data_IF_729329827177
#
_entry.id   IF_729329827177
#
_cell.length_a   1.000
_cell.length_b   1.000
_cell.length_c   1.000
_cell.angle_alpha   90.00
_cell.angle_beta   90.00
_cell.angle_gamma   90.00
#
_symmetry.space_group_name_H-M   'P 1'
#
loop_
_entity.id
_entity.type
_entity.pdbx_description
1 polymer ?
#
# COMPACT_ATOMS: atom_id res chain seq x y z
N UNK A 1 11.11 11.15 19.08
CA UNK A 1 12.47 10.79 18.70
C UNK A 1 12.48 9.89 17.10
N UNK A 2 12.33 10.69 16.02
CA UNK A 2 12.34 9.76 14.84
C UNK A 2 14.14 10.25 14.05
N UNK A 3 14.92 8.53 15.03
CA UNK A 3 16.34 8.86 14.94
C UNK A 3 16.61 7.57 14.71
N UNK A 4 15.90 6.41 13.85
CA UNK A 4 16.52 5.53 13.65
C UNK A 4 16.16 5.23 11.86
N UNK A 5 15.48 6.00 11.09
CA UNK A 5 15.30 5.79 9.70
C UNK A 5 16.54 5.87 8.94
N UNK A 6 17.04 7.36 9.62
CA UNK A 6 18.03 8.24 8.08
C UNK A 6 19.24 7.17 7.92
N UNK A 7 20.23 6.38 8.89
CA UNK A 7 21.26 5.76 8.64
C UNK A 7 21.39 4.75 7.78
N UNK A 8 20.10 4.37 6.90
CA UNK A 8 20.58 2.88 6.44
C UNK A 8 20.27 3.20 4.70
N UNK A 9 20.41 2.52 3.81
CA UNK A 9 20.46 2.56 2.15
C UNK A 9 19.27 2.91 2.16
N UNK A 10 18.57 2.83 2.91
CA UNK A 10 16.65 2.69 2.87
C UNK A 10 16.28 4.44 2.16
N UNK A 11 17.02 5.47 2.95
CA UNK A 11 17.01 6.86 2.28
C UNK A 11 16.40 7.13 0.65
N UNK A 12 17.22 5.98 0.03
CA UNK A 12 17.18 6.86 -1.73
C UNK A 12 15.79 5.63 -2.17
N UNK A 13 15.40 5.21 -1.13
CA UNK A 13 14.05 4.04 -1.91
C UNK A 13 12.79 4.76 -1.37
N UNK A 14 12.68 5.69 -0.98
CA UNK A 14 11.66 6.57 -0.38
C UNK A 14 11.19 7.80 -1.05
N UNK A 15 10.30 7.44 -2.19
CA UNK A 15 9.89 8.63 -3.13
C UNK A 15 8.72 9.14 -2.96
N UNK A 16 8.63 10.68 -3.34
CA UNK A 16 6.87 10.81 -3.42
C UNK A 16 6.87 10.45 -4.64
N UNK A 17 5.14 10.55 -4.61
CA UNK A 17 4.61 9.84 -5.75
C UNK A 17 4.21 10.91 -6.61
N UNK A 18 4.95 10.68 -7.70
CA UNK A 18 5.51 11.24 -8.88
C UNK A 18 5.02 10.69 -9.95
N UNK A 19 4.66 11.48 -11.46
CA UNK A 19 4.43 10.68 -12.63
C UNK A 19 5.80 9.86 -12.84
N UNK A 20 7.34 10.57 -12.38
CA UNK A 20 8.15 9.18 -12.31
C UNK A 20 8.53 8.08 -11.54
N UNK A 21 7.89 8.17 -10.28
CA UNK A 21 8.46 7.22 -9.39
C UNK A 21 7.13 6.46 -9.05
N UNK A 22 5.93 6.34 -9.72
CA UNK A 22 4.90 5.77 -9.66
C UNK A 22 4.97 4.93 -11.00
N UNK A 23 5.46 3.67 -10.58
CA UNK A 23 5.75 2.46 -12.20
C UNK A 23 4.33 1.97 -11.65
N UNK A 24 3.48 1.86 -10.53
CA UNK A 24 2.27 1.26 -10.12
C UNK A 24 0.86 1.28 -11.18
N UNK A 25 0.28 0.47 -11.60
CA UNK A 25 -1.14 1.13 -12.63
C UNK A 25 -2.20 1.78 -11.69
N UNK A 26 -2.49 3.25 -11.69
CA UNK A 26 -3.04 4.08 -11.00
C UNK A 26 -4.11 4.21 -11.77
N UNK A 27 -4.33 3.68 -13.58
CA UNK A 27 -5.69 4.08 -14.32
C UNK A 27 -6.78 3.36 -14.30
N UNK A 28 -7.37 3.18 -12.57
CA UNK A 28 -8.39 2.40 -12.60
C UNK A 28 -8.28 1.01 -12.39
N UNK A 29 -7.22 -0.23 -12.22
CA UNK A 29 -6.97 -0.91 -12.05
C UNK A 29 -7.47 -1.60 -10.27
N UNK A 30 -7.87 -2.50 -10.57
CA UNK A 30 -8.56 -3.56 -9.25
C UNK A 30 -7.22 -4.72 -9.40
N UNK A 31 -7.04 -5.04 -7.90
CA UNK A 31 -6.45 -6.63 -7.24
C UNK A 31 -7.23 -6.69 -6.10
N UNK A 32 -7.68 -8.15 -6.19
CA UNK A 32 -8.16 -9.37 -5.14
C UNK A 32 -7.27 -9.92 -4.63
N UNK A 33 -7.35 -10.30 -3.56
CA UNK A 33 -6.30 -11.44 -2.66
C UNK A 33 -7.19 -12.00 -1.63
N UNK A 34 -7.71 -13.47 -1.33
CA UNK A 34 -7.74 -14.10 -0.03
C UNK A 34 -8.80 -13.16 0.58
N UNK A 35 -9.74 -12.27 0.46
CA UNK A 35 -10.30 -11.31 1.13
C UNK A 35 -10.38 -9.54 1.18
N UNK A 36 -8.81 -9.25 0.91
CA UNK A 36 -8.67 -8.21 0.20
C UNK A 36 -8.96 -7.72 -1.19
N UNK A 37 -10.09 -6.77 -1.20
CA UNK A 37 -10.03 -5.75 -1.92
C UNK A 37 -9.14 -4.57 -2.11
N UNK A 38 -8.78 -4.23 -3.50
CA UNK A 38 -7.98 -3.22 -3.86
C UNK A 38 -8.70 -2.47 -4.55
N UNK A 39 -8.28 -1.06 -4.99
CA UNK A 39 -8.44 0.03 -6.27
C UNK A 39 -7.77 0.88 -6.41
N UNK A 40 -7.18 0.88 -7.83
CA UNK A 40 -5.90 1.87 -7.88
C UNK A 40 -6.34 3.14 -8.37
N UNK A 41 -6.17 4.71 -7.86
CA UNK A 41 -7.13 5.16 -8.77
C UNK A 41 -5.83 6.34 -8.58
N UNK A 42 -5.59 7.59 -9.73
CA UNK A 42 -5.57 8.33 -9.39
C UNK A 42 -6.48 9.57 -9.54
N UNK A 43 -6.80 10.67 -8.60
CA UNK A 43 -7.78 11.69 -9.01
C UNK A 43 -6.85 12.76 -8.14
N UNK A 44 -7.15 13.78 -9.24
CA UNK A 44 -6.94 15.34 -9.35
C UNK A 44 -5.33 15.37 -9.07
N UNK A 45 -5.25 14.34 -9.90
CA UNK A 45 -3.28 14.27 -9.98
C UNK A 45 -2.58 13.67 -8.50
N UNK A 46 -3.60 13.04 -7.83
CA UNK A 46 -2.86 12.15 -6.49
C UNK A 46 -3.45 10.69 -6.79
N UNK A 47 -2.50 9.86 -6.62
CA UNK A 47 -2.28 8.44 -6.36
C UNK A 47 -3.33 8.32 -5.17
N UNK A 48 -4.38 7.28 -5.28
CA UNK A 48 -5.07 6.89 -3.94
C UNK A 48 -5.02 5.34 -3.87
N UNK A 49 -5.15 4.52 -3.05
CA UNK A 49 -5.44 3.34 -2.57
C UNK A 49 -6.92 3.08 -2.29
N UNK A 50 -7.59 2.68 -3.21
CA UNK A 50 -9.07 2.11 -1.79
C UNK A 50 -9.45 0.62 -1.58
N UNK A 51 -9.28 0.87 -0.27
CA UNK A 51 -9.29 -0.77 0.58
C UNK A 51 -10.01 -0.46 1.85
N UNK A 52 -10.85 -1.46 2.08
CA UNK A 52 -11.83 -1.66 2.87
C UNK A 52 -10.46 -1.56 4.16
N UNK A 53 -11.77 -0.41 5.23
CA UNK A 53 -11.30 0.32 5.84
C UNK A 53 -11.61 -0.28 7.72
N UNK A 54 -11.70 0.19 8.65
CA UNK A 54 -11.61 -0.22 10.22
C UNK A 54 -13.08 -1.34 10.07
N UNK A 55 -14.63 -0.32 9.48
CA UNK A 55 -15.61 -1.03 9.53
C UNK A 55 -15.90 -1.95 7.68
N UNK A 56 -14.90 -2.23 7.02
CA UNK A 56 -15.63 -3.10 6.18
C UNK A 56 -15.77 -2.11 5.30
N UNK A 57 -16.05 -1.46 5.49
CA UNK A 57 -16.10 -0.17 4.31
C UNK A 57 -15.10 0.37 3.13
N UNK A 58 -15.08 0.29 1.99
CA UNK A 58 -14.24 1.21 1.46
C UNK A 58 -13.96 2.73 1.68
N UNK A 59 -12.04 2.53 1.86
CA UNK A 59 -11.81 3.96 2.36
C UNK A 59 -10.50 4.04 1.27
N UNK A 60 -10.98 5.50 0.80
CA UNK A 60 -9.47 6.29 -0.34
C UNK A 60 -8.43 6.71 0.36
N UNK A 61 -6.95 5.58 0.42
CA UNK A 61 -6.21 5.73 1.21
C UNK A 61 -5.04 6.81 0.10
N UNK A 62 -5.00 8.57 0.85
CA UNK A 62 -3.70 8.95 -0.26
C UNK A 62 -2.57 8.16 -0.25
N UNK A 63 -1.70 8.11 -1.50
CA UNK A 63 -0.36 7.61 -1.52
C UNK A 63 0.51 8.81 -0.93
N UNK A 64 1.11 8.39 -0.26
CA UNK A 64 2.41 9.73 0.24
C UNK A 64 3.94 9.32 -0.13
N UNK A 65 3.97 7.94 -0.10
CA UNK A 65 5.34 7.56 -0.50
C UNK A 65 5.31 6.31 -1.28
N UNK A 66 6.35 6.44 -2.33
CA UNK A 66 6.62 5.05 -3.06
C UNK A 66 8.03 4.70 -2.71
N UNK A 67 7.76 3.14 -2.73
CA UNK A 67 9.25 2.11 -1.92
C UNK A 67 9.84 1.54 -2.85
N UNK A 68 11.55 1.83 -3.50
CA UNK A 68 11.66 0.50 -4.29
C UNK A 68 11.41 0.83 -5.69
N UNK A 69 12.27 0.06 -6.34
CA UNK A 69 12.06 0.40 -8.19
C UNK A 69 12.27 -1.01 -9.16
N UNK A 70 12.88 -1.68 -8.33
CA UNK A 70 13.28 -3.71 -8.66
C UNK A 70 13.42 -4.06 -8.17
N UNK A 71 13.08 -5.09 -7.52
CA UNK A 71 11.47 -5.91 -8.54
C UNK A 71 10.71 -5.62 -7.80
N UNK A 72 10.45 -4.65 -7.29
CA UNK A 72 8.84 -4.27 -6.88
C UNK A 72 8.76 -2.74 -6.06
N UNK A 73 8.01 -2.11 -6.37
CA UNK A 73 7.05 -1.02 -5.32
C UNK A 73 6.00 -1.35 -4.28
N UNK A 74 6.83 -0.68 -3.50
CA UNK A 74 5.48 -0.73 -2.21
C UNK A 74 5.02 0.35 -2.10
N UNK A 75 3.79 0.42 -1.51
CA UNK A 75 3.17 2.24 -1.38
C UNK A 75 2.75 2.32 0.20
N UNK A 76 3.16 3.44 0.97
CA UNK A 76 2.96 4.00 2.05
C UNK A 76 1.59 4.75 1.87
N UNK A 77 0.62 4.81 2.95
CA UNK A 77 -0.56 5.71 2.17
C UNK A 77 -0.86 6.39 3.53
N UNK A 78 -1.68 7.33 3.70
CA UNK A 78 -2.35 7.69 4.89
C UNK A 78 -3.51 7.55 5.09
N UNK A 79 -3.53 7.01 6.43
CA UNK A 79 -4.41 6.91 7.25
C UNK A 79 -4.99 7.75 8.19
N UNK A 80 -4.55 8.79 7.99
CA UNK A 80 -5.10 9.79 8.93
C UNK A 80 -4.37 10.09 10.31
N UNK A 81 -4.35 11.41 10.94
CA UNK A 81 -3.93 11.79 12.21
C UNK A 81 -2.07 11.35 12.31
N UNK A 82 -2.07 11.99 11.03
CA UNK A 82 -0.20 11.67 10.86
C UNK A 82 0.46 10.77 10.85
N UNK A 83 -0.56 9.40 10.56
CA UNK A 83 0.02 8.00 10.88
C UNK A 83 0.10 7.44 9.04
N UNK A 84 1.12 7.12 8.87
CA UNK A 84 1.50 6.10 7.39
C UNK A 84 1.58 4.82 7.51
N UNK A 85 0.48 4.00 7.08
CA UNK A 85 0.51 2.57 6.64
C UNK A 85 1.05 2.15 5.25
N UNK A 86 2.58 1.24 5.18
CA UNK A 86 3.07 0.28 4.30
C UNK A 86 2.05 -0.75 4.13
N UNK A 87 1.11 -1.04 2.75
CA UNK A 87 0.59 -2.07 2.23
C UNK A 87 1.24 -3.62 1.79
N UNK A 88 0.38 -4.10 2.49
CA UNK A 88 0.97 -5.52 1.88
C UNK A 88 0.97 -5.94 0.30
N UNK A 89 -0.05 -5.24 -0.39
CA UNK A 89 0.10 -5.10 -2.00
C UNK A 89 1.01 -4.24 -2.60
N UNK A 90 1.51 -4.99 -3.31
CA UNK A 90 3.00 -4.68 -4.46
C UNK A 90 2.80 -4.66 -5.75
N UNK A 91 3.73 -3.80 -6.14
CA UNK A 91 3.49 -4.05 -7.97
C UNK A 91 4.54 -4.14 -8.05
N UNK A 92 5.02 -5.32 -9.31
CA UNK A 92 6.07 -6.18 -9.39
C UNK A 92 6.56 -5.22 -10.92
N UNK A 93 7.32 -4.60 -10.94
CA UNK A 93 8.35 -3.75 -11.87
C UNK A 93 8.16 -4.24 -13.17
N UNK A 94 8.80 -6.04 -12.97
CA UNK A 94 9.38 -6.85 -14.04
C UNK A 94 7.83 -7.11 -15.13
N UNK A 95 7.11 -8.15 -14.06
CA UNK A 95 6.17 -8.55 -14.82
C UNK A 95 4.84 -7.36 -14.98
N UNK A 96 4.64 -6.42 -14.29
CA UNK A 96 4.06 -5.30 -14.57
C UNK A 96 2.34 -5.53 -13.99
N UNK A 97 2.48 -5.85 -12.92
CA UNK A 97 1.04 -6.82 -12.20
C UNK A 97 1.38 -6.24 -10.47
N UNK A 98 0.15 -5.86 -10.21
CA UNK A 98 -0.29 -6.00 -8.81
C UNK A 98 -0.31 -7.70 -7.90
N UNK A 99 0.61 -7.38 -6.98
CA UNK A 99 0.14 -8.66 -6.10
C UNK A 99 0.34 -8.90 -4.63
N UNK A 100 0.25 -9.36 -3.34
CA UNK A 100 0.08 -10.02 -2.29
C UNK A 100 1.58 -9.80 -2.40
N UNK A 101 2.20 -9.47 -0.96
CA UNK A 101 3.81 -9.95 -0.69
C UNK A 101 3.62 -11.19 -0.06
N UNK A 102 2.72 -11.41 0.82
CA UNK A 102 2.08 -12.78 1.46
C UNK A 102 1.44 -13.58 0.73
N UNK A 103 1.48 -14.43 -0.50
CA UNK A 103 0.35 -14.86 -1.02
C UNK A 103 -0.26 -15.78 -0.22
N UNK A 104 -0.05 -16.63 0.83
CA UNK A 104 -0.80 -17.68 1.81
C UNK A 104 -1.21 -16.71 2.47
N UNK A 105 -1.42 -15.67 2.87
CA UNK A 105 -2.27 -15.10 4.27
C UNK A 105 -3.22 -14.86 3.54
N UNK A 106 -4.38 -15.35 3.77
CA UNK A 106 -6.04 -15.12 4.24
C UNK A 106 -6.07 -13.95 5.75
N UNK A 107 -6.64 -13.07 5.71
CA UNK A 107 -7.15 -11.85 6.42
C UNK A 107 -8.47 -11.35 6.32
N UNK A 108 -9.79 -11.49 6.81
CA UNK A 108 -10.63 -11.02 7.04
C UNK A 108 -10.27 -9.06 7.32
N UNK A 109 -10.40 -8.17 6.05
CA UNK A 109 -10.25 -6.78 6.63
C UNK A 109 -11.15 -6.01 7.64
N UNK A 110 -10.87 -6.05 8.38
CA UNK A 110 -11.80 -5.63 9.76
C UNK A 110 -11.23 -5.89 11.21
N UNK A 111 -10.57 -4.69 12.08
CA UNK A 111 -9.78 -4.79 13.10
C UNK A 111 -10.77 -6.13 13.78
N UNK A 112 -10.07 -6.59 14.44
CA UNK A 112 -10.59 -7.86 15.70
C UNK A 112 -10.24 -8.88 15.28
N UNK A 113 -8.70 -9.14 16.09
CA UNK A 113 -8.61 -10.55 16.46
C UNK A 113 -9.84 -11.00 17.75
N UNK A 114 -10.68 -12.07 17.55
CA UNK A 114 -10.60 -12.88 18.32
C UNK A 114 -9.92 -13.43 19.31
N UNK A 115 -8.64 -12.85 20.15
CA UNK A 115 -8.04 -13.62 20.48
C UNK A 115 -8.45 -14.73 21.42
N UNK A 116 -8.07 -15.58 21.44
CA UNK A 116 -8.37 -16.94 22.47
C UNK A 116 -7.66 -16.29 23.66
N UNK A 117 -8.56 -16.91 24.34
CA UNK A 117 -7.78 -17.42 25.94
C UNK A 117 -9.24 -17.77 26.61
N UNK A 118 -9.57 -19.20 26.66
CA UNK A 118 -8.64 -20.29 27.26
C UNK A 118 -9.91 -20.60 28.69
#
# INVERSE_FOLDING_TARGET
MFSAWSDSHHAAAWQLPTPKSVLGDFDDASYKHHGFDYHFLTRDGANQIVADGQEGKPVAYPVRYVVGVTPLQQYLVDIGRGRLQALDVAWDTQRKRWFHLYPDQWLKAGGGDPGASG
#
